data_IF_630159860277
#
_entry.id   IF_630159860277
#
_cell.length_a   1.000
_cell.length_b   1.000
_cell.length_c   1.000
_cell.angle_alpha   90.00
_cell.angle_beta   90.00
_cell.angle_gamma   90.00
#
_symmetry.space_group_name_H-M   'P 1'
#
loop_
_entity.id
_entity.type
_entity.pdbx_description
1 polymer ?
#
# COMPACT_ATOMS: atom_id res chain seq x y z
N UNK A 1 27.67 44.24 -5.60
CA UNK A 1 25.66 44.47 -5.14
C UNK A 1 25.32 43.05 -4.92
N UNK A 2 24.75 42.68 -4.11
CA UNK A 2 23.83 41.54 -3.62
C UNK A 2 22.49 41.57 -3.94
N UNK A 3 21.85 41.36 -5.40
CA UNK A 3 20.85 41.35 -5.74
C UNK A 3 19.65 41.23 -4.75
N UNK A 4 18.26 41.75 -4.52
CA UNK A 4 17.63 41.40 -3.53
C UNK A 4 17.08 39.98 -3.80
N UNK A 5 16.81 39.00 -2.68
CA UNK A 5 16.06 38.28 -3.03
C UNK A 5 14.26 38.73 -3.32
N UNK A 6 14.17 38.47 -4.38
CA UNK A 6 12.82 38.75 -4.79
C UNK A 6 12.28 38.19 -3.28
N UNK A 7 11.04 39.35 -2.69
CA UNK A 7 9.88 38.64 -1.83
C UNK A 7 9.00 37.83 -2.05
N UNK A 8 8.93 36.38 -1.85
CA UNK A 8 8.47 35.46 -2.11
C UNK A 8 6.72 35.73 -2.56
N UNK A 9 6.00 35.60 -3.33
CA UNK A 9 4.78 35.87 -3.62
C UNK A 9 4.19 35.82 -2.25
N UNK A 10 3.37 37.24 -1.70
CA UNK A 10 2.78 36.54 -0.34
C UNK A 10 0.90 35.80 -0.48
N UNK A 11 1.51 34.87 -1.88
CA UNK A 11 0.32 33.76 -2.07
C UNK A 11 -0.79 34.20 -2.57
N UNK A 12 -2.10 33.22 -2.81
CA UNK A 12 -3.08 33.92 -3.87
C UNK A 12 -3.65 34.63 -2.94
N UNK A 13 -4.46 35.64 -3.46
CA UNK A 13 -5.56 36.97 -2.81
C UNK A 13 -7.11 36.58 -3.34
N UNK A 14 -6.94 35.43 -4.42
CA UNK A 14 -8.46 35.11 -5.20
C UNK A 14 -8.33 34.05 -5.87
N UNK A 15 -9.56 33.06 -6.09
CA UNK A 15 -9.52 31.93 -6.73
C UNK A 15 -8.95 32.27 -7.99
N UNK A 16 -8.63 30.64 -8.78
CA UNK A 16 -8.01 31.02 -10.23
C UNK A 16 -9.17 30.98 -10.97
N UNK A 17 -9.29 31.37 -12.37
CA UNK A 17 -10.30 31.36 -12.92
C UNK A 17 -11.17 30.10 -13.23
N UNK A 18 -11.18 29.29 -13.30
CA UNK A 18 -10.91 27.73 -13.66
C UNK A 18 -10.92 26.48 -12.11
N UNK A 19 -11.70 26.45 -11.28
CA UNK A 19 -11.86 25.41 -10.46
C UNK A 19 -12.27 24.20 -10.54
N UNK A 20 -11.46 23.00 -10.18
CA UNK A 20 -11.95 21.43 -10.34
C UNK A 20 -11.92 21.23 -8.83
N UNK A 21 -12.75 19.64 -8.88
CA UNK A 21 -13.02 19.08 -7.68
C UNK A 21 -12.18 18.18 -7.59
N UNK A 22 -11.66 18.23 -6.18
CA UNK A 22 -9.98 17.20 -5.35
C UNK A 22 -11.35 16.07 -5.52
N UNK A 23 -10.52 14.56 -6.13
CA UNK A 23 -11.22 13.71 -5.61
C UNK A 23 -10.36 13.04 -4.48
N UNK A 24 -11.51 11.86 -4.07
CA UNK A 24 -11.50 10.90 -2.44
C UNK A 24 -9.75 10.70 -2.82
N UNK A 25 -9.16 10.81 -1.56
CA UNK A 25 -8.25 10.34 -1.06
C UNK A 25 -6.89 11.31 -2.84
N UNK A 26 -6.80 12.06 -2.83
CA UNK A 26 -6.15 12.47 -4.10
C UNK A 26 -5.11 13.14 -3.37
N UNK A 27 -3.89 13.00 -3.98
CA UNK A 27 -2.64 13.42 -3.17
C UNK A 27 -2.57 15.01 -3.73
N UNK A 28 -2.16 16.13 -2.85
CA UNK A 28 -2.15 17.52 -2.92
C UNK A 28 -1.41 17.66 -4.29
N UNK A 29 -0.48 17.12 -4.51
CA UNK A 29 0.55 16.76 -5.62
C UNK A 29 0.15 17.11 -6.97
N UNK A 30 -1.00 15.80 -6.97
CA UNK A 30 -2.12 15.61 -8.33
C UNK A 30 -3.23 16.95 -8.23
N UNK A 31 -3.44 17.23 -7.22
CA UNK A 31 -4.88 17.85 -7.08
C UNK A 31 -4.31 19.58 -7.63
N UNK A 32 -3.30 19.98 -7.01
CA UNK A 32 -2.09 21.20 -7.71
C UNK A 32 -2.09 21.16 -8.78
N UNK A 33 -1.43 19.53 -9.45
CA UNK A 33 -1.11 19.91 -11.22
C UNK A 33 -2.42 20.25 -11.71
N UNK A 34 -3.38 19.01 -11.73
CA UNK A 34 -5.00 19.72 -12.19
C UNK A 34 -5.31 21.17 -12.18
N UNK A 35 -5.21 21.84 -11.23
CA UNK A 35 -5.76 23.01 -10.90
C UNK A 35 -4.66 23.48 -11.69
N UNK A 36 -3.55 23.76 -11.90
CA UNK A 36 -2.24 23.99 -12.65
C UNK A 36 -3.00 24.12 -14.12
N UNK A 37 -3.31 22.77 -14.93
CA UNK A 37 -3.82 22.60 -16.29
C UNK A 37 -4.75 23.04 -16.22
N UNK A 38 -6.11 23.11 -15.70
CA UNK A 38 -7.25 23.79 -15.90
C UNK A 38 -6.94 25.26 -16.10
N UNK A 39 -5.60 25.76 -15.66
CA UNK A 39 -6.42 27.42 -16.02
C UNK A 39 -4.37 27.37 -16.61
N UNK A 40 -4.09 26.48 -17.26
CA UNK A 40 -3.09 26.70 -18.68
C UNK A 40 -2.27 27.08 -17.83
N UNK A 41 -1.56 27.30 -16.59
CA UNK A 41 -0.29 27.14 -15.45
C UNK A 41 0.11 25.68 -15.77
N UNK A 42 1.85 26.46 -15.42
CA UNK A 42 2.94 24.76 -15.10
C UNK A 42 3.02 24.61 -13.98
N UNK A 43 2.31 23.07 -13.77
CA UNK A 43 2.30 23.01 -12.42
C UNK A 43 3.29 23.06 -11.44
N UNK A 44 4.42 23.32 -11.89
CA UNK A 44 6.04 23.48 -11.20
C UNK A 44 5.97 25.04 -10.07
N UNK A 45 5.47 26.09 -11.72
CA UNK A 45 4.91 27.38 -11.44
C UNK A 45 3.73 27.60 -10.20
N UNK A 46 2.32 26.75 -10.21
CA UNK A 46 1.25 26.83 -9.04
C UNK A 46 1.82 26.41 -7.96
N UNK A 47 2.64 25.50 -7.96
CA UNK A 47 2.89 24.65 -6.84
C UNK A 47 3.72 25.48 -5.93
N UNK A 48 4.62 26.27 -6.51
CA UNK A 48 5.75 27.48 -6.03
C UNK A 48 4.89 28.22 -5.61
N UNK A 49 3.54 28.64 -6.32
CA UNK A 49 2.94 29.73 -6.10
C UNK A 49 1.98 29.50 -4.66
N UNK A 50 1.53 28.13 -4.24
CA UNK A 50 0.45 27.91 -3.20
C UNK A 50 1.63 27.16 -1.93
N UNK A 51 2.99 27.23 -2.44
CA UNK A 51 4.00 26.74 -1.59
C UNK A 51 4.90 27.82 -0.61
N UNK A 52 4.78 27.97 0.62
CA UNK A 52 5.62 29.15 1.39
C UNK A 52 7.35 29.31 0.89
N UNK A 53 7.42 28.04 0.51
CA UNK A 53 8.85 28.34 -0.02
C UNK A 53 9.75 27.60 -1.09
N UNK A 54 10.32 27.87 -1.92
CA UNK A 54 10.91 26.51 -3.18
C UNK A 54 11.13 25.43 -2.58
N UNK A 55 10.46 24.35 -3.28
CA UNK A 55 10.07 22.92 -2.80
C UNK A 55 9.69 22.38 -1.75
N UNK A 56 9.02 23.78 -1.10
CA UNK A 56 8.21 23.24 0.06
C UNK A 56 6.78 23.03 -0.31
N UNK A 57 5.72 22.20 0.43
CA UNK A 57 4.74 21.89 -0.04
C UNK A 57 3.73 22.83 0.13
N UNK A 58 2.23 22.41 -0.56
CA UNK A 58 0.92 23.40 -0.48
C UNK A 58 0.76 23.54 0.22
N UNK A 59 0.50 25.31 1.19
CA UNK A 59 -0.46 25.51 2.43
C UNK A 59 -1.49 25.10 2.13
N UNK A 60 -2.55 24.53 3.25
CA UNK A 60 -3.84 24.15 3.12
C UNK A 60 -4.65 25.85 2.91
N UNK A 61 -4.50 26.93 3.55
CA UNK A 61 -4.71 28.40 3.33
C UNK A 61 -4.86 28.87 2.17
N UNK A 62 -3.47 28.75 1.26
CA UNK A 62 -2.99 29.11 0.57
C UNK A 62 -3.91 28.28 -0.88
N UNK A 63 -3.94 27.04 -0.83
CA UNK A 63 -4.88 26.03 -2.14
C UNK A 63 -6.17 26.47 -1.59
N UNK A 64 -6.67 26.56 -0.23
CA UNK A 64 -8.21 27.18 -0.08
C UNK A 64 -8.51 28.57 -1.18
N UNK A 65 -7.74 29.23 -1.27
CA UNK A 65 -8.19 30.96 -1.64
C UNK A 65 -7.75 30.31 -3.07
N UNK A 66 -6.56 29.84 -3.49
CA UNK A 66 -6.31 29.53 -5.14
C UNK A 66 -7.76 28.56 -5.86
N UNK A 67 -7.98 27.87 -5.01
CA UNK A 67 -9.03 26.67 -5.35
C UNK A 67 -10.46 27.57 -5.55
N UNK A 68 -10.82 28.30 -4.75
CA UNK A 68 -11.78 28.77 -4.52
C UNK A 68 -12.75 27.86 -3.39
N UNK A 69 -12.20 26.40 -2.65
CA UNK A 69 -12.92 25.88 -1.84
C UNK A 69 -12.18 26.34 -0.57
N UNK A 70 -13.26 25.52 0.78
CA UNK A 70 -12.82 25.68 1.99
C UNK A 70 -11.75 24.80 2.24
N UNK A 71 -10.53 25.12 3.25
CA UNK A 71 -9.95 24.03 3.79
C UNK A 71 -10.03 22.95 4.29
N UNK A 72 -11.38 23.05 4.91
CA UNK A 72 -12.59 21.70 5.18
C UNK A 72 -12.51 20.79 4.20
N UNK A 73 -12.95 21.40 2.76
CA UNK A 73 -13.25 20.34 2.21
C UNK A 73 -11.62 19.83 1.12
N UNK A 74 -10.98 20.59 1.49
CA UNK A 74 -9.60 20.19 0.70
C UNK A 74 -8.93 18.84 2.01
N UNK A 75 -9.25 19.18 3.04
CA UNK A 75 -8.71 18.24 4.05
C UNK A 75 -9.00 16.94 3.80
N UNK A 76 -10.56 16.94 3.78
CA UNK A 76 -10.93 15.83 3.75
C UNK A 76 -10.84 14.80 2.84
N UNK A 77 -10.03 15.96 1.24
CA UNK A 77 -10.86 15.07 0.23
C UNK A 77 -8.46 14.80 -0.75
N UNK A 78 -8.10 15.30 -0.05
CA UNK A 78 -6.24 15.77 -0.06
C UNK A 78 -5.91 14.93 0.77
N UNK A 79 -4.95 14.42 0.39
CA UNK A 79 -3.67 13.70 1.21
C UNK A 79 -2.09 14.22 0.95
N UNK A 80 -1.34 14.74 1.81
CA UNK A 80 -0.20 15.26 1.73
C UNK A 80 0.35 16.06 2.14
N UNK A 81 -0.90 16.67 3.16
CA UNK A 81 -0.76 18.25 3.93
C UNK A 81 0.13 17.66 5.11
N UNK A 82 -0.01 16.28 5.77
CA UNK A 82 0.95 16.18 6.96
C UNK A 82 1.97 15.63 6.50
N UNK A 83 3.85 15.33 7.22
CA UNK A 83 4.84 15.50 6.83
C UNK A 83 5.05 13.51 6.56
N UNK A 84 4.26 12.84 7.86
CA UNK A 84 3.81 11.75 7.72
C UNK A 84 3.14 11.06 6.24
N UNK A 85 2.21 11.82 5.75
CA UNK A 85 1.56 11.39 4.93
C UNK A 85 2.51 12.10 3.40
N UNK A 86 3.67 12.51 3.46
CA UNK A 86 4.38 13.25 2.71
C UNK A 86 5.45 12.14 2.33
N UNK A 87 5.96 11.56 3.42
CA UNK A 87 7.15 10.51 3.01
C UNK A 87 6.90 9.38 2.24
N UNK A 88 7.49 9.56 0.97
CA UNK A 88 7.78 8.22 -0.18
C UNK A 88 7.82 7.09 0.84
N UNK A 89 8.59 7.14 1.91
CA UNK A 89 9.32 5.60 2.70
C UNK A 89 8.07 5.33 3.16
N UNK A 90 7.56 6.19 3.67
CA UNK A 90 6.37 5.44 4.77
C UNK A 90 5.05 5.49 3.73
N UNK A 91 5.02 5.66 2.54
CA UNK A 91 3.71 5.52 1.44
C UNK A 91 3.67 4.98 0.15
N UNK A 92 5.23 4.13 -0.42
CA UNK A 92 5.26 4.12 -1.65
C UNK A 92 4.95 3.38 -2.64
N UNK A 93 3.86 2.69 -2.20
CA UNK A 93 2.93 1.45 -2.95
C UNK A 93 1.05 1.74 -2.93
N UNK A 94 0.93 3.10 -1.91
CA UNK A 94 -0.11 3.76 -1.71
C UNK A 94 -0.66 4.89 -2.99
N UNK A 95 0.12 5.30 -3.28
CA UNK A 95 0.07 6.66 -3.96
C UNK A 95 -0.09 5.85 -5.76
N UNK A 96 -1.19 5.66 -6.37
CA UNK A 96 -1.54 5.36 -7.63
C UNK A 96 -1.97 6.02 -8.50
N UNK A 97 -1.88 6.10 -10.30
CA UNK A 97 -2.78 6.31 -10.73
C UNK A 97 -4.34 5.99 -10.83
N UNK A 98 -5.69 6.87 -10.81
CA UNK A 98 -6.58 5.90 -10.57
C UNK A 98 -6.99 5.57 -12.37
N UNK A 99 -8.15 4.70 -12.08
CA UNK A 99 -7.85 3.60 -13.50
C UNK A 99 -7.85 4.66 -14.97
N UNK A 100 -7.75 4.70 -15.68
CA UNK A 100 -7.35 5.80 -16.83
C UNK A 100 -8.81 5.94 -17.93
N UNK A 101 -9.51 4.70 -17.76
CA UNK A 101 -10.66 4.29 -18.72
C UNK A 101 -11.90 5.16 -17.52
N UNK A 102 -11.32 5.24 -15.89
CA UNK A 102 -12.52 5.59 -15.23
C UNK A 102 -12.48 7.17 -15.69
N UNK A 103 -11.20 7.65 -15.64
CA UNK A 103 -10.93 9.39 -15.97
C UNK A 103 -11.39 9.55 -17.09
N UNK A 104 -11.02 8.91 -17.93
CA UNK A 104 -11.31 9.00 -19.64
C UNK A 104 -12.87 9.26 -19.78
N UNK A 105 -13.69 8.60 -19.10
CA UNK A 105 -15.47 8.84 -19.20
C UNK A 105 -16.07 9.97 -18.60
N UNK A 106 -14.48 10.25 -17.37
CA UNK A 106 -15.11 11.75 -17.00
C UNK A 106 -14.69 12.99 -17.72
N UNK A 107 -14.13 13.04 -18.78
CA UNK A 107 -13.67 13.69 -19.48
C UNK A 107 -11.77 14.39 -18.62
N UNK A 108 -11.23 13.97 -18.32
CA UNK A 108 -10.66 14.12 -17.74
C UNK A 108 -9.37 13.17 -18.16
N UNK A 109 -8.23 13.67 -19.00
CA UNK A 109 -7.06 12.65 -19.46
C UNK A 109 -6.03 13.47 -18.73
N UNK A 110 -5.77 14.10 -17.77
CA UNK A 110 -4.83 14.14 -16.72
C UNK A 110 -4.89 13.29 -15.93
N UNK A 111 -3.63 12.24 -15.39
CA UNK A 111 -3.36 11.56 -14.34
C UNK A 111 -3.64 11.71 -13.09
N UNK A 112 -4.70 11.62 -12.22
CA UNK A 112 -5.05 12.08 -10.79
C UNK A 112 -4.05 10.35 -9.99
N UNK A 113 -3.39 10.92 -8.79
CA UNK A 113 -3.01 9.97 -8.05
C UNK A 113 -3.79 10.22 -6.65
N UNK A 114 -3.90 9.04 -6.29
CA UNK A 114 -4.52 8.80 -5.09
C UNK A 114 -3.91 8.28 -3.84
N UNK A 115 -3.73 8.42 -2.91
CA UNK A 115 -3.43 7.38 -1.80
C UNK A 115 -4.77 6.55 -1.91
N UNK A 116 -5.10 4.95 -1.98
CA UNK A 116 -5.84 3.92 -2.34
C UNK A 116 -5.06 2.91 -1.26
N UNK A 117 -6.03 2.57 -0.52
CA UNK A 117 -5.25 1.06 0.54
C UNK A 117 -4.51 0.01 -0.74
N UNK A 118 -3.67 -0.75 -0.08
CA UNK A 118 -3.29 -1.82 -0.64
C UNK A 118 -4.14 -3.09 -1.34
N UNK A 119 -5.77 -3.25 -0.52
CA UNK A 119 -6.34 -4.28 -1.12
C UNK A 119 -6.74 -3.69 -2.09
N UNK A 120 -7.49 -2.42 -2.43
CA UNK A 120 -7.93 -2.02 -3.65
C UNK A 120 -6.76 -2.44 -4.95
N UNK A 121 -6.64 -3.07 -5.88
CA UNK A 121 -5.76 -3.60 -7.15
C UNK A 121 -6.10 -3.23 -8.13
N UNK A 122 -7.86 -3.41 -8.64
CA UNK A 122 -8.13 -3.74 -9.66
C UNK A 122 -9.29 -2.75 -9.36
N UNK A 123 -9.86 -1.93 -11.16
CA UNK A 123 -10.55 -1.42 -11.33
C UNK A 123 -12.15 -2.86 -12.10
N UNK A 124 -12.80 -3.11 -11.28
CA UNK A 124 -13.54 -4.32 -11.35
C UNK A 124 -14.70 -3.98 -13.04
N UNK A 125 -14.59 -2.28 -12.82
CA UNK A 125 -15.87 -2.12 -13.82
C UNK A 125 -14.63 -2.41 -15.51
N UNK A 126 -13.99 -1.70 -15.44
CA UNK A 126 -12.78 -1.68 -16.63
C UNK A 126 -11.82 -2.56 -16.83
N UNK A 127 -11.68 -3.82 -15.77
CA UNK A 127 -10.71 -4.73 -15.82
C UNK A 127 -9.43 -4.62 -16.10
N UNK A 128 -9.37 -4.00 -15.25
CA UNK A 128 -8.29 -3.21 -15.05
C UNK A 128 -7.07 -3.39 -14.03
N UNK A 129 -6.19 -3.37 -14.16
CA UNK A 129 -5.30 -3.50 -12.74
C UNK A 129 -4.33 -1.63 -12.63
N UNK A 130 -5.22 -1.50 -11.26
CA UNK A 130 -4.21 -0.62 -10.66
C UNK A 130 -3.73 -0.70 -9.53
N UNK A 131 -2.89 -1.73 -8.99
CA UNK A 131 -2.29 -1.98 -7.98
C UNK A 131 -1.51 -1.86 -7.98
N UNK A 132 0.13 -2.00 -7.01
CA UNK A 132 1.28 -2.36 -6.98
C UNK A 132 1.74 -2.75 -7.94
N UNK A 133 2.97 -2.79 -9.29
CA UNK A 133 3.62 -1.66 -8.60
C UNK A 133 3.31 -0.22 -10.19
N UNK A 134 2.10 -0.53 -9.82
CA UNK A 134 1.71 0.27 -11.05
C UNK A 134 2.32 1.91 -10.89
N UNK A 135 2.60 2.67 -11.23
CA UNK A 135 2.96 3.80 -10.91
C UNK A 135 2.79 4.85 -11.95
N UNK A 136 2.16 4.75 -13.15
CA UNK A 136 2.17 5.51 -13.94
C UNK A 136 0.89 4.97 -14.62
N UNK A 137 -0.45 5.66 -15.60
CA UNK A 137 -1.57 5.18 -16.53
C UNK A 137 -0.98 4.46 -17.36
N UNK A 138 0.33 4.45 -17.79
CA UNK A 138 0.74 3.17 -18.84
C UNK A 138 0.93 1.67 -18.33
N UNK A 139 1.15 1.63 -16.78
CA UNK A 139 1.62 0.92 -15.98
C UNK A 139 0.27 -0.12 -15.85
N UNK A 140 -0.81 0.42 -15.92
CA UNK A 140 -2.19 0.08 -16.19
C UNK A 140 -2.68 -1.21 -16.98
N UNK A 141 -2.72 -2.55 -16.83
CA UNK A 141 -2.56 -3.93 -17.45
C UNK A 141 -4.41 -4.19 -17.56
N UNK A 142 -4.52 -4.59 -18.87
CA UNK A 142 -5.60 -5.15 -19.21
C UNK A 142 -6.32 -6.83 -18.43
N UNK A 143 -7.00 -6.97 -17.85
CA UNK A 143 -7.56 -7.88 -16.86
C UNK A 143 -7.98 -9.29 -17.97
N UNK A 144 -8.90 -8.40 -18.90
CA UNK A 144 -9.98 -9.07 -20.14
C UNK A 144 -9.76 -11.08 -19.88
N UNK A 145 -8.44 -11.31 -20.12
CA UNK A 145 -7.77 -12.58 -20.26
C UNK A 145 -7.07 -13.03 -18.97
N UNK A 146 -7.51 -12.72 -17.64
CA UNK A 146 -6.47 -12.80 -16.52
C UNK A 146 -8.18 -12.83 -15.19
N UNK A 147 -9.04 -13.76 -15.81
CA UNK A 147 -9.72 -13.75 -14.44
C UNK A 147 -9.33 -14.45 -13.11
N UNK A 148 -8.31 -15.03 -13.01
CA UNK A 148 -7.96 -15.38 -11.65
C UNK A 148 -7.00 -14.17 -10.95
N UNK A 149 -6.54 -13.51 -11.16
CA UNK A 149 -6.43 -11.97 -11.05
C UNK A 149 -7.91 -11.27 -10.44
N UNK A 150 -8.73 -11.34 -11.25
CA UNK A 150 -10.30 -10.59 -10.82
C UNK A 150 -10.68 -11.48 -9.65
N UNK A 151 -10.30 -12.47 -9.99
CA UNK A 151 -11.20 -13.33 -8.54
C UNK A 151 -10.19 -12.95 -7.35
N UNK A 152 -8.66 -13.05 -7.30
CA UNK A 152 -7.73 -12.66 -6.52
C UNK A 152 -8.01 -11.69 -5.77
N UNK A 153 -8.07 -10.49 -6.82
CA UNK A 153 -8.32 -8.88 -6.22
C UNK A 153 -9.72 -8.59 -5.36
N UNK A 154 -10.64 -9.54 -5.88
CA UNK A 154 -12.19 -9.77 -4.82
C UNK A 154 -11.70 -10.57 -3.39
N UNK A 155 -10.93 -11.62 -3.77
CA UNK A 155 -10.58 -12.07 -2.25
C UNK A 155 -9.96 -11.43 -1.20
N UNK A 156 -8.74 -10.17 -2.02
CA UNK A 156 -8.08 -9.51 -1.68
C UNK A 156 -8.68 -8.46 -0.45
N UNK A 157 -10.18 -8.02 -1.02
CA UNK A 157 -10.68 -7.10 -0.68
C UNK A 157 -11.55 -7.49 0.49
N UNK A 158 -11.81 -8.83 0.12
CA UNK A 158 -12.98 -9.40 1.10
C UNK A 158 -12.64 -9.49 2.49
N UNK A 159 -10.72 -10.27 2.33
CA UNK A 159 -10.14 -10.22 3.41
C UNK A 159 -9.76 -9.32 4.78
N UNK A 160 -9.71 -7.62 3.85
CA UNK A 160 -9.76 -6.92 4.33
C UNK A 160 -10.82 -5.81 5.20
N UNK A 161 -12.02 -6.25 4.37
CA UNK A 161 -13.09 -6.88 5.47
C UNK A 161 -13.48 -7.41 6.86
N UNK A 162 -12.35 -7.90 6.70
CA UNK A 162 -12.11 -9.06 8.24
C UNK A 162 -11.33 -8.78 9.07
N UNK A 163 -9.95 -8.16 8.72
CA UNK A 163 -8.84 -8.07 9.24
C UNK A 163 -8.51 -6.77 9.22
N UNK A 164 -7.80 -6.28 10.09
CA UNK A 164 -6.95 -4.95 10.37
C UNK A 164 -6.16 -4.16 9.20
N UNK A 165 -6.17 -3.37 8.84
CA UNK A 165 -4.83 -3.04 7.48
C UNK A 165 -3.93 -3.37 7.61
N UNK A 166 -3.02 -3.13 8.98
CA UNK A 166 -2.12 -3.93 9.55
C UNK A 166 -1.38 -5.59 9.17
N UNK A 167 -2.75 -6.25 9.29
CA UNK A 167 -2.75 -7.70 9.31
C UNK A 167 -2.63 -8.20 8.06
N UNK A 168 -3.75 -7.36 7.21
CA UNK A 168 -3.46 -7.71 5.48
C UNK A 168 -2.31 -7.11 5.03
N UNK A 169 -1.70 -6.16 5.59
CA UNK A 169 -0.15 -5.75 4.71
C UNK A 169 0.88 -6.87 5.39
N UNK A 170 1.05 -6.97 6.58
CA UNK A 170 1.81 -8.13 6.49
C UNK A 170 1.51 -9.35 6.51
N UNK A 171 0.30 -10.04 6.16
CA UNK A 171 0.03 -11.31 5.50
C UNK A 171 0.39 -11.43 4.22
N UNK A 172 0.16 -10.26 3.45
CA UNK A 172 0.15 -9.79 1.71
C UNK A 172 1.78 -9.51 1.77
N UNK A 173 2.89 -8.77 2.56
CA UNK A 173 3.72 -8.94 2.50
C UNK A 173 4.88 -10.27 2.68
N UNK A 174 4.37 -11.02 3.50
CA UNK A 174 4.81 -12.10 4.15
C UNK A 174 4.83 -13.20 2.47
N UNK A 175 3.62 -13.06 1.82
CA UNK A 175 3.06 -14.00 1.32
C UNK A 175 3.72 -13.60 -0.37
N UNK A 176 4.31 -12.11 -0.42
CA UNK A 176 5.42 -12.01 -1.43
C UNK A 176 6.79 -12.37 -1.11
N UNK A 177 7.20 -12.20 0.25
CA UNK A 177 8.40 -12.61 0.45
C UNK A 177 8.19 -14.68 0.20
N UNK A 178 7.47 -15.39 0.22
CA UNK A 178 7.08 -17.00 0.07
C UNK A 178 7.76 -16.93 -1.44
N UNK A 179 6.58 -16.25 -2.06
CA UNK A 179 7.03 -16.67 -3.59
C UNK A 179 8.01 -16.23 -4.67
N UNK A 180 8.65 -14.68 -3.64
CA UNK A 180 10.40 -14.68 -4.28
C UNK A 180 10.86 -15.10 -3.97
N UNK A 181 10.75 -15.68 -2.65
CA UNK A 181 12.24 -17.15 -2.10
C UNK A 181 11.99 -18.15 -3.41
N UNK A 182 10.46 -19.01 -3.27
CA UNK A 182 10.30 -20.10 -4.23
C UNK A 182 10.66 -19.66 -5.54
N UNK A 183 10.06 -18.66 -5.98
CA UNK A 183 10.57 -17.90 -7.39
C UNK A 183 12.13 -18.37 -7.46
N UNK A 184 13.15 -17.73 -6.18
CA UNK A 184 14.30 -17.83 -6.46
C UNK A 184 15.06 -19.24 -6.85
N UNK A 185 15.05 -19.76 -5.61
CA UNK A 185 15.15 -21.46 -5.23
C UNK A 185 14.70 -22.14 -6.48
N UNK A 186 13.69 -22.03 -7.48
CA UNK A 186 13.06 -22.67 -8.64
C UNK A 186 14.14 -21.99 -9.71
N UNK A 187 14.39 -20.63 -9.80
CA UNK A 187 15.12 -20.51 -10.65
C UNK A 187 17.02 -20.58 -10.69
N UNK A 188 17.22 -21.27 -9.98
CA UNK A 188 18.78 -21.75 -9.82
C UNK A 188 18.40 -22.83 -10.71
N UNK A 189 17.60 -23.33 -11.13
CA UNK A 189 17.63 -24.19 -11.93
C UNK A 189 17.07 -23.61 -13.84
N UNK A 190 16.72 -22.80 -13.80
CA UNK A 190 16.60 -22.41 -15.54
C UNK A 190 16.48 -20.62 -15.76
N UNK A 191 17.09 -20.21 -16.48
CA UNK A 191 17.24 -18.40 -16.58
C UNK A 191 16.57 -17.81 -18.01
N UNK A 192 15.08 -17.44 -17.51
CA UNK A 192 14.64 -16.05 -18.73
C UNK A 192 13.72 -15.58 -17.34
N UNK A 193 14.64 -14.21 -17.14
CA UNK A 193 13.52 -13.13 -16.16
C UNK A 193 13.08 -11.98 -16.99
N UNK A 194 11.57 -12.07 -16.95
CA UNK A 194 10.90 -10.77 -18.06
C UNK A 194 11.29 -9.62 -17.17
N UNK A 195 11.43 -8.67 -18.08
CA UNK A 195 11.81 -7.64 -17.31
C UNK A 195 10.30 -6.96 -17.22
N UNK A 196 9.04 -7.11 -16.95
CA UNK A 196 8.35 -6.25 -16.90
C UNK A 196 7.39 -6.43 -15.11
N UNK A 197 8.01 -5.61 -14.58
CA UNK A 197 7.75 -5.91 -13.15
C UNK A 197 6.00 -6.09 -12.77
N UNK A 198 5.17 -5.62 -13.34
CA UNK A 198 3.78 -5.39 -13.37
C UNK A 198 3.51 -6.71 -13.79
N UNK A 199 3.38 -7.44 -15.05
CA UNK A 199 3.40 -8.73 -15.52
C UNK A 199 3.89 -9.80 -14.43
N UNK A 200 5.25 -9.84 -14.35
CA UNK A 200 5.86 -10.82 -13.22
C UNK A 200 4.64 -10.47 -11.89
N UNK A 201 4.41 -9.35 -11.06
CA UNK A 201 3.77 -9.28 -10.17
C UNK A 201 2.47 -9.67 -10.35
N UNK A 202 1.25 -9.54 -11.33
CA UNK A 202 -0.05 -10.33 -11.67
C UNK A 202 -0.17 -11.44 -12.28
N UNK A 203 1.34 -12.37 -12.23
CA UNK A 203 1.30 -13.60 -12.56
C UNK A 203 1.90 -14.78 -10.92
N UNK A 204 2.00 -13.97 -10.16
CA UNK A 204 1.97 -14.45 -9.02
C UNK A 204 0.89 -13.25 -7.63
N UNK A 205 0.03 -12.65 -8.58
CA UNK A 205 -0.86 -12.33 -7.53
C UNK A 205 -2.27 -13.30 -6.93
N UNK A 206 -2.38 -14.09 -8.23
CA UNK A 206 -3.45 -14.91 -7.37
C UNK A 206 -2.68 -15.91 -6.01
N UNK A 207 -1.68 -16.21 -6.10
CA UNK A 207 -0.80 -17.23 -5.10
C UNK A 207 -1.18 -16.37 -4.12
N UNK A 208 -0.06 -14.71 -4.22
CA UNK A 208 0.04 -14.10 -2.95
C UNK A 208 -1.02 -14.24 -2.22
N UNK A 209 -2.36 -13.90 -2.67
CA UNK A 209 -3.56 -13.42 -2.13
C UNK A 209 -4.11 -15.22 -1.35
N UNK A 210 -4.06 -16.19 -1.71
CA UNK A 210 -4.39 -17.71 -1.52
C UNK A 210 -3.05 -17.62 -0.24
N UNK A 211 -1.77 -17.09 -0.64
CA UNK A 211 -0.74 -17.62 0.82
C UNK A 211 -1.61 -16.95 2.02
N UNK A 212 -1.53 -15.30 1.66
CA UNK A 212 -2.07 -14.53 2.72
C UNK A 212 -2.93 -14.65 3.63
N UNK A 213 -4.35 -15.25 2.29
CA UNK A 213 -5.70 -15.84 3.05
C UNK A 213 -5.20 -16.84 4.37
N UNK A 214 -4.32 -17.52 3.89
CA UNK A 214 -3.48 -19.39 5.04
C UNK A 214 -3.25 -18.45 6.14
N UNK A 215 -2.37 -18.00 5.57
CA UNK A 215 -1.31 -16.84 6.87
C UNK A 215 -2.39 -16.39 7.93
N UNK A 216 -3.63 -15.21 7.26
CA UNK A 216 -4.36 -15.22 8.34
C UNK A 216 -5.32 -16.16 9.01
N UNK A 217 -5.91 -16.75 8.33
CA UNK A 217 -6.40 -18.00 8.78
C UNK A 217 -5.59 -18.84 10.21
N UNK A 218 -4.14 -18.65 9.78
CA UNK A 218 -3.58 -19.51 10.62
C UNK A 218 -3.30 -18.14 12.41
N UNK A 219 -2.80 -17.44 11.86
CA UNK A 219 -2.86 -16.29 13.42
C UNK A 219 -3.88 -16.18 13.70
N UNK A 220 -4.87 -16.45 13.48
CA UNK A 220 -6.19 -15.98 14.39
C UNK A 220 -6.77 -17.19 15.07
N UNK A 221 -5.92 -18.14 15.28
CA UNK A 221 -6.13 -19.55 15.96
C UNK A 221 -5.94 -19.58 17.77
N UNK A 222 -6.75 -18.90 18.53
CA UNK A 222 -5.88 -18.28 19.99
C UNK A 222 -5.68 -19.26 20.95
N UNK A 223 -5.51 -20.62 20.52
CA UNK A 223 -5.11 -21.93 21.47
C UNK A 223 -3.80 -21.56 21.12
N UNK A 224 -2.70 -21.83 21.85
CA UNK A 224 -0.95 -21.64 21.49
C UNK A 224 -0.78 -23.23 21.28
N UNK A 225 -1.90 -23.83 20.79
CA UNK A 225 -1.75 -25.37 20.11
C UNK A 225 -1.78 -25.68 18.73
N UNK A 226 -2.34 -24.18 18.37
CA UNK A 226 -1.97 -23.66 16.76
C UNK A 226 -1.00 -24.08 16.16
N UNK A 227 0.36 -24.24 16.35
CA UNK A 227 1.40 -24.88 16.02
C UNK A 227 1.26 -25.63 14.91
N UNK A 228 0.78 -24.91 13.41
CA UNK A 228 0.81 -26.31 12.55
C UNK A 228 2.93 -26.23 12.62
N UNK A 229 2.82 -27.49 12.53
CA UNK A 229 4.21 -27.84 11.93
C UNK A 229 4.74 -27.28 10.80
N UNK A 230 6.01 -26.54 9.94
CA UNK A 230 5.59 -25.97 8.51
C UNK A 230 5.48 -26.80 7.74
N UNK A 231 5.31 -28.04 7.82
CA UNK A 231 4.96 -29.24 6.78
C UNK A 231 3.11 -29.33 6.42
N UNK A 232 2.43 -28.90 7.74
CA UNK A 232 1.07 -28.80 7.31
C UNK A 232 0.59 -27.41 7.03
N UNK A 233 1.18 -26.39 7.20
CA UNK A 233 1.35 -25.03 6.36
C UNK A 233 1.56 -25.08 5.05
N UNK A 234 2.70 -25.48 4.72
CA UNK A 234 3.05 -25.79 3.10
C UNK A 234 1.57 -26.28 2.54
N UNK A 235 1.21 -27.73 3.45
CA UNK A 235 0.31 -28.92 2.38
C UNK A 235 -0.77 -27.54 2.14
N UNK A 236 -1.48 -26.79 3.12
CA UNK A 236 -2.20 -26.15 3.29
C UNK A 236 -2.58 -24.66 2.08
N UNK A 237 -0.92 -24.83 2.17
CA UNK A 237 -0.74 -23.51 0.81
C UNK A 237 -0.33 -24.15 -0.18
N UNK A 238 -0.26 -25.20 -0.38
CA UNK A 238 -0.28 -26.23 -2.03
C UNK A 238 -1.87 -26.63 -2.10
N UNK A 239 -2.52 -26.99 -0.94
CA UNK A 239 -4.05 -27.20 -1.07
C UNK A 239 -4.79 -25.77 -1.68
N UNK A 240 -4.39 -24.41 -1.65
CA UNK A 240 -4.78 -23.26 -1.73
C UNK A 240 -4.30 -22.89 -3.13
N UNK A 241 -3.06 -23.17 -3.38
CA UNK A 241 -2.68 -22.93 -4.40
C UNK A 241 -2.29 -23.65 -5.69
N UNK A 242 -2.05 -23.31 -7.10
CA UNK A 242 -2.26 -24.57 -8.43
C UNK A 242 -0.99 -24.81 -8.02
N UNK A 243 0.00 -25.02 -6.84
CA UNK A 243 1.58 -25.31 -7.44
C UNK A 243 1.81 -25.59 -6.21
N UNK A 244 2.77 -26.79 -6.11
CA UNK A 244 3.42 -27.80 -5.29
C UNK A 244 5.05 -27.15 -4.77
N UNK A 245 4.86 -26.39 -3.61
CA UNK A 245 6.11 -25.59 -2.74
C UNK A 245 6.69 -27.12 -1.93
N UNK A 246 7.41 -27.43 -2.09
CA UNK A 246 8.62 -28.39 -0.78
C UNK A 246 9.43 -27.82 0.01
N UNK A 247 9.92 -26.62 -0.40
CA UNK A 247 10.70 -25.74 0.21
C UNK A 247 10.27 -25.24 1.72
N UNK A 248 10.04 -25.73 2.34
CA UNK A 248 9.44 -25.36 4.11
C UNK A 248 10.30 -24.11 4.53
N UNK A 249 11.35 -23.90 3.99
CA UNK A 249 12.28 -22.81 4.74
C UNK A 249 12.03 -21.20 5.04
N UNK A 250 11.24 -20.79 4.17
CA UNK A 250 11.02 -19.34 4.33
C UNK A 250 9.43 -19.42 5.27
N UNK A 251 8.25 -20.67 5.66
CA UNK A 251 7.85 -20.92 6.22
C UNK A 251 8.28 -20.63 7.90
N UNK A 252 9.48 -21.57 8.05
CA UNK A 252 10.30 -21.76 9.16
C UNK A 252 10.58 -20.38 9.60
N UNK A 253 11.35 -20.02 9.11
CA UNK A 253 11.82 -18.77 9.21
C UNK A 253 10.52 -17.36 9.64
N UNK A 254 9.86 -17.31 8.62
CA UNK A 254 8.44 -16.63 9.37
C UNK A 254 7.63 -17.35 10.51
N UNK A 255 7.50 -18.39 10.32
CA UNK A 255 7.04 -18.38 12.09
C UNK A 255 7.85 -18.45 13.39
N UNK A 256 9.70 -18.51 12.88
CA UNK A 256 10.50 -18.12 13.92
C UNK A 256 9.94 -16.91 14.46
N UNK A 257 10.55 -15.93 13.10
CA UNK A 257 10.07 -14.58 13.47
C UNK A 257 8.79 -13.92 14.51
N UNK A 258 7.55 -14.79 14.08
CA UNK A 258 6.21 -14.74 14.95
C UNK A 258 6.53 -15.18 16.13
N UNK A 259 7.41 -16.41 16.47
CA UNK A 259 7.22 -16.43 17.87
C UNK A 259 8.43 -15.12 18.43
N UNK A 260 9.08 -14.68 17.90
CA UNK A 260 10.37 -13.69 18.43
C UNK A 260 8.88 -12.26 18.69
N UNK A 261 8.17 -12.11 17.54
CA UNK A 261 7.39 -10.84 17.91
C UNK A 261 6.48 -10.91 19.32
N UNK A 262 6.01 -12.61 19.26
CA UNK A 262 4.98 -12.80 20.51
C UNK A 262 5.53 -12.70 22.17
N UNK A 263 7.02 -12.71 21.83
CA UNK A 263 7.83 -12.70 23.01
C UNK A 263 8.18 -11.23 23.35
N UNK A 264 8.16 -10.25 22.38
CA UNK A 264 8.60 -9.08 22.50
C UNK A 264 7.37 -8.06 22.97
N UNK A 265 5.80 -8.76 22.96
CA UNK A 265 4.77 -8.03 23.33
C UNK A 265 5.01 -7.45 24.72
N UNK A 266 4.94 -6.32 25.45
CA UNK A 266 5.22 -5.53 26.52
C UNK A 266 3.31 -5.88 27.08
N UNK A 267 3.49 -7.07 28.31
CA UNK A 267 2.37 -7.60 28.77
C UNK A 267 2.74 -9.11 29.41
N UNK A 268 3.69 -10.04 28.90
CA UNK A 268 4.08 -11.36 29.19
C UNK A 268 5.02 -11.54 30.37
N UNK A 269 4.72 -11.53 31.03
CA UNK A 269 5.21 -11.52 32.21
C UNK A 269 5.10 -12.95 32.48
N UNK A 270 6.28 -13.79 31.85
CA UNK A 270 6.74 -15.06 32.57
C UNK A 270 6.65 -15.16 34.11
N UNK A 271 5.36 -15.86 34.61
CA UNK A 271 5.58 -16.45 35.96
C UNK A 271 6.98 -17.13 35.91
N UNK A 272 7.71 -16.46 37.19
CA UNK A 272 8.93 -17.17 37.12
C UNK A 272 8.37 -18.19 38.52
N UNK A 273 7.70 -19.53 38.55
CA UNK A 273 7.36 -20.62 39.49
C UNK A 273 8.71 -20.36 40.51
N UNK A 274 8.36 -20.12 41.99
CA UNK A 274 9.38 -20.24 42.92
C UNK A 274 9.28 -22.01 43.27
N UNK A 275 10.49 -22.43 43.52
CA UNK A 275 10.57 -23.44 44.03
C UNK A 275 10.21 -23.91 45.32
N UNK A 276 9.41 -24.70 46.07
CA UNK A 276 8.88 -25.06 47.36
C UNK A 276 9.91 -25.00 48.82
N UNK A 277 9.64 -23.91 49.45
CA UNK A 277 11.06 -23.97 50.39
C UNK A 277 10.77 -24.68 51.42
N UNK A 278 11.79 -25.74 52.18
CA UNK A 278 11.82 -27.14 52.42
C UNK A 278 11.42 -26.77 54.24
N UNK A 279 11.12 -27.89 54.63
CA UNK A 279 10.84 -27.94 56.29
C UNK A 279 11.82 -27.79 56.80
N UNK A 280 12.14 -27.07 57.80
CA UNK A 280 13.14 -26.83 58.74
C UNK A 280 12.57 -27.24 60.62
N UNK A 281 13.03 -27.85 60.51
CA UNK A 281 12.79 -28.43 62.26
C UNK A 281 13.21 -27.68 62.86
N UNK A 282 12.55 -27.84 64.23
CA UNK A 282 12.67 -27.22 65.76
C UNK A 282 13.18 -28.04 66.46
N UNK A 283 14.02 -27.41 67.33
CA UNK A 283 15.32 -27.98 68.68
C UNK A 283 15.39 -26.66 69.29
#
# INVERSE_FOLDING_TARGET
MMRPLRDWPAGPQRPLPRTVVPFQAETVTSYVARLACANHLDPGQLRRYVAESFGGCARLDWLAIASGLSETILRVRLRGFAPDERSLANQPNARRPMCRLCMARRGINDPVYCVVPQHITVCHRHRLWTGSPVRSIEDQRDLRNKPEVLTAAKRHAWLARRHSDVEIESAVRDARHFCRYWSNSEKHAATTVSNDEVEAHLAAYPEIVAIAATLLTQSARPDGRGRSAPADLVRRINAQTDRTHTDITPIEQWLHNQRLAAAHRPGSRTHFVAAPAGTGCRV
#
